data_IF_229634170480
#
_entry.id   IF_229634170480
#
_cell.length_a   1.000
_cell.length_b   1.000
_cell.length_c   1.000
_cell.angle_alpha   90.00
_cell.angle_beta   90.00
_cell.angle_gamma   90.00
#
_symmetry.space_group_name_H-M   'P 1'
#
loop_
_entity.id
_entity.type
_entity.pdbx_description
1 polymer ?
#
# COMPACT_ATOMS: atom_id res chain seq x y z
N UNK A 1 -8.58 -24.35 9.87
CA UNK A 1 -7.82 -24.68 11.46
C UNK A 1 -8.55 -23.37 12.44
N UNK A 2 -8.32 -23.97 13.35
CA UNK A 2 -8.60 -22.64 14.64
C UNK A 2 -7.97 -23.45 15.73
N UNK A 3 -7.09 -22.10 16.57
CA UNK A 3 -6.61 -21.92 17.84
C UNK A 3 -7.42 -21.48 18.75
N UNK A 4 -7.28 -21.51 20.20
CA UNK A 4 -7.43 -21.09 21.30
C UNK A 4 -6.21 -20.20 21.75
N UNK A 5 -6.40 -18.92 22.21
CA UNK A 5 -5.63 -18.14 22.70
C UNK A 5 -5.42 -18.40 24.08
N UNK A 6 -4.69 -18.04 25.04
CA UNK A 6 -4.53 -18.48 26.50
C UNK A 6 -5.43 -17.44 26.86
N UNK A 7 -5.57 -16.07 26.67
CA UNK A 7 -6.57 -14.88 26.38
C UNK A 7 -8.20 -15.41 26.01
N UNK A 8 -7.95 -16.36 25.70
CA UNK A 8 -10.25 -17.08 25.30
C UNK A 8 -10.25 -16.54 24.04
N UNK A 9 -9.40 -15.51 23.22
CA UNK A 9 -9.63 -15.12 21.72
C UNK A 9 -9.38 -16.90 20.92
N UNK A 10 -9.70 -16.64 19.81
CA UNK A 10 -10.20 -17.53 18.75
C UNK A 10 -10.23 -17.27 17.28
N UNK A 11 -8.57 -17.48 17.17
CA UNK A 11 -8.00 -17.87 15.68
C UNK A 11 -8.37 -18.78 15.10
N UNK A 12 -8.95 -18.08 13.85
CA UNK A 12 -9.94 -18.51 12.82
C UNK A 12 -8.81 -18.54 11.46
N UNK A 13 -8.64 -20.07 11.11
CA UNK A 13 -7.60 -19.95 9.47
C UNK A 13 -8.45 -20.78 8.23
N UNK A 14 -8.84 -20.06 7.41
CA UNK A 14 -9.86 -20.84 6.12
C UNK A 14 -8.77 -20.63 4.79
N UNK A 15 -8.82 -22.05 4.77
CA UNK A 15 -8.10 -21.40 2.84
C UNK A 15 -8.99 -20.14 2.14
N UNK A 16 -7.81 -19.17 1.59
CA UNK A 16 -8.26 -18.56 0.41
C UNK A 16 -9.23 -17.06 1.56
N UNK A 17 -9.00 -17.12 3.06
CA UNK A 17 -9.30 -16.18 4.33
C UNK A 17 -8.22 -15.36 4.69
N UNK A 18 -8.59 -14.09 4.99
CA UNK A 18 -7.79 -13.62 5.89
C UNK A 18 -7.64 -14.51 7.38
N UNK A 19 -7.18 -14.36 7.87
CA UNK A 19 -6.84 -15.11 9.20
C UNK A 19 -7.39 -13.71 10.35
N UNK A 20 -8.88 -14.64 11.22
CA UNK A 20 -9.17 -13.78 11.78
C UNK A 20 -9.62 -14.07 13.46
N UNK A 21 -8.55 -12.93 14.32
CA UNK A 21 -8.80 -12.87 15.34
C UNK A 21 -10.14 -12.58 16.09
N UNK A 22 -10.83 -13.56 17.16
CA UNK A 22 -12.35 -13.22 17.02
C UNK A 22 -12.02 -12.83 18.94
N UNK A 23 -12.31 -12.19 19.39
CA UNK A 23 -12.33 -11.65 21.01
C UNK A 23 -13.45 -12.04 21.17
N UNK A 24 -13.41 -12.43 22.84
CA UNK A 24 -14.57 -12.82 23.95
C UNK A 24 -14.78 -11.66 24.23
N UNK A 25 -14.36 -10.79 24.17
CA UNK A 25 -14.10 -9.28 25.20
C UNK A 25 -13.29 -8.19 24.24
N UNK A 26 -14.25 -7.00 24.54
CA UNK A 26 -13.92 -5.66 23.46
C UNK A 26 -12.47 -4.85 24.25
N UNK A 27 -11.75 -6.11 24.64
CA UNK A 27 -10.19 -5.86 24.77
C UNK A 27 -9.32 -6.51 23.91
N UNK A 28 -7.88 -5.51 23.53
CA UNK A 28 -7.21 -5.72 21.97
C UNK A 28 -6.31 -6.89 22.76
N UNK A 29 -5.88 -8.01 22.75
CA UNK A 29 -4.83 -8.36 23.19
C UNK A 29 -3.33 -8.50 22.59
N UNK A 30 -2.67 -6.99 22.64
CA UNK A 30 -1.86 -6.19 21.65
C UNK A 30 -0.66 -7.14 21.91
N UNK A 31 -0.34 -8.03 22.51
CA UNK A 31 1.10 -8.53 22.52
C UNK A 31 0.80 -9.65 21.85
N UNK A 32 -0.12 -10.76 22.13
CA UNK A 32 -0.32 -11.71 21.57
C UNK A 32 -0.56 -11.36 19.42
N UNK A 33 -1.61 -10.04 19.73
CA UNK A 33 -1.81 -9.88 18.24
C UNK A 33 -0.80 -9.32 17.00
N UNK A 34 0.42 -8.80 18.27
CA UNK A 34 1.86 -8.81 17.23
C UNK A 34 2.55 -9.93 17.05
N UNK A 35 2.50 -10.99 17.96
CA UNK A 35 3.32 -12.69 17.77
C UNK A 35 2.33 -13.24 16.52
N UNK A 36 0.96 -12.83 16.49
CA UNK A 36 0.08 -13.41 15.18
C UNK A 36 0.63 -12.91 14.20
N UNK A 37 0.61 -11.27 13.76
CA UNK A 37 1.16 -10.75 13.07
C UNK A 37 2.56 -11.29 12.24
N UNK A 38 3.19 -11.47 12.99
CA UNK A 38 4.71 -11.87 12.88
C UNK A 38 4.63 -13.46 11.99
N UNK A 39 3.49 -14.13 12.54
CA UNK A 39 3.53 -15.31 12.08
C UNK A 39 2.39 -15.65 10.62
N UNK A 40 1.21 -14.75 10.74
CA UNK A 40 0.66 -14.65 9.34
C UNK A 40 0.87 -13.22 8.77
N UNK A 41 1.15 -12.43 8.61
CA UNK A 41 1.51 -10.88 8.08
C UNK A 41 0.28 -10.24 7.84
N UNK A 42 -0.44 -10.70 8.32
CA UNK A 42 -1.89 -9.73 8.91
C UNK A 42 -2.92 -10.88 9.70
N UNK A 43 -3.90 -10.09 10.81
CA UNK A 43 -4.79 -10.55 11.16
C UNK A 43 -5.91 -9.45 11.33
N UNK A 44 -7.01 -9.66 10.71
CA UNK A 44 -8.66 -9.25 11.00
C UNK A 44 -8.92 -9.67 12.14
N UNK A 45 -9.60 -8.22 13.33
CA UNK A 45 -9.82 -8.74 14.83
C UNK A 45 -10.71 -8.00 14.68
N UNK A 46 -12.05 -9.42 15.03
CA UNK A 46 -13.47 -9.36 15.05
C UNK A 46 -13.91 -9.31 16.23
N UNK A 47 -14.89 -8.26 16.99
CA UNK A 47 -15.32 -8.10 18.43
C UNK A 47 -14.56 -6.79 19.07
N UNK A 48 -14.45 -5.98 18.53
CA UNK A 48 -13.43 -4.77 19.57
C UNK A 48 -14.62 -3.66 19.73
N UNK A 49 -15.43 -3.73 18.68
CA UNK A 49 -16.49 -2.79 18.09
C UNK A 49 -16.33 -1.41 17.88
N UNK A 50 -15.34 -1.18 17.12
CA UNK A 50 -14.69 0.36 16.87
C UNK A 50 -16.44 0.75 15.92
N UNK A 51 -16.00 1.83 16.21
CA UNK A 51 -17.87 2.85 15.64
C UNK A 51 -17.36 4.41 15.61
N UNK A 52 -15.91 4.90 15.71
CA UNK A 52 -15.36 6.09 15.17
C UNK A 52 -14.13 6.21 14.97
N UNK A 53 -13.35 6.95 14.11
CA UNK A 53 -11.79 7.16 13.70
C UNK A 53 -11.47 6.75 15.04
N UNK A 54 -11.82 7.74 15.89
CA UNK A 54 -10.66 7.76 17.55
C UNK A 54 -10.50 6.52 17.62
N UNK A 55 -11.18 5.00 18.11
CA UNK A 55 -10.96 4.05 18.15
C UNK A 55 -9.61 3.38 17.78
N UNK A 56 -9.83 3.38 16.27
CA UNK A 56 -7.99 2.61 15.36
C UNK A 56 -7.37 3.67 16.45
N UNK A 57 -7.53 4.99 16.13
CA UNK A 57 -6.08 5.77 16.88
C UNK A 57 -5.92 4.70 19.10
N UNK A 58 -7.21 4.67 19.32
CA UNK A 58 -6.91 3.72 20.43
C UNK A 58 -6.38 2.74 20.05
N UNK A 59 -6.48 1.65 18.80
CA UNK A 59 -6.31 0.63 18.64
C UNK A 59 -4.12 0.77 18.58
N UNK A 60 -4.00 1.67 17.76
CA UNK A 60 -2.79 1.51 17.28
C UNK A 60 -2.28 1.76 18.16
N UNK A 61 -2.68 2.70 19.50
CA UNK A 61 -2.04 3.27 21.19
C UNK A 61 -1.82 1.77 21.75
N UNK A 62 -2.58 0.96 21.69
CA UNK A 62 -2.70 -0.10 22.28
C UNK A 62 -1.50 -0.96 21.91
N UNK A 63 -1.33 -1.11 20.70
CA UNK A 63 -0.37 -1.81 19.66
C UNK A 63 0.92 -1.44 19.95
N UNK A 64 1.10 -0.29 20.71
CA UNK A 64 2.26 0.68 20.65
C UNK A 64 2.84 1.31 19.12
N UNK A 65 1.59 1.48 18.25
CA UNK A 65 2.23 1.87 16.82
C UNK A 65 2.14 3.08 16.86
N UNK A 66 3.82 3.25 15.99
CA UNK A 66 3.91 4.78 16.15
C UNK A 66 3.31 5.43 14.86
N UNK A 67 2.19 6.50 14.62
CA UNK A 67 1.67 7.14 13.70
C UNK A 67 3.00 7.73 12.94
N UNK A 68 2.67 7.27 11.47
CA UNK A 68 3.34 8.03 10.32
C UNK A 68 2.43 8.92 9.21
N UNK A 69 3.27 9.99 9.56
CA UNK A 69 2.59 11.22 8.27
C UNK A 69 2.69 10.28 6.96
N UNK A 70 1.69 10.37 6.36
CA UNK A 70 1.56 9.87 4.96
C UNK A 70 1.86 11.94 3.96
N UNK A 71 3.45 10.89 3.38
CA UNK A 71 4.02 12.13 2.17
C UNK A 71 3.43 11.34 0.85
N UNK A 72 3.98 12.32 -0.15
CA UNK A 72 3.64 11.81 -1.92
C UNK A 72 2.71 10.69 -1.56
N UNK A 73 1.44 11.61 -1.07
CA UNK A 73 0.06 10.27 -1.46
C UNK A 73 -0.59 10.37 -3.02
N UNK A 74 -1.13 9.07 -3.13
CA UNK A 74 -1.29 9.45 -4.58
C UNK A 74 -3.01 9.39 -4.78
N UNK A 75 -3.69 9.46 -3.98
CA UNK A 75 -4.92 9.52 -3.70
C UNK A 75 -5.22 11.00 -2.33
N UNK A 76 -6.52 11.63 -2.82
CA UNK A 76 -6.84 12.28 -1.68
C UNK A 76 -7.28 11.31 -0.29
N UNK A 77 -7.14 11.90 1.25
CA UNK A 77 -7.75 11.22 2.24
C UNK A 77 -8.38 12.34 3.10
N UNK A 78 -8.78 12.03 3.74
CA UNK A 78 -9.51 12.90 5.28
C UNK A 78 -8.71 13.08 6.07
N UNK A 79 -8.37 13.68 7.17
CA UNK A 79 -7.64 13.65 8.14
C UNK A 79 -8.41 13.60 9.71
N UNK A 80 -8.66 12.63 10.17
CA UNK A 80 -9.46 12.82 11.42
C UNK A 80 -8.75 12.83 12.57
N UNK A 81 -6.81 13.36 12.76
CA UNK A 81 -6.14 13.52 13.28
C UNK A 81 -5.85 12.31 14.21
N UNK A 82 -4.69 12.27 15.13
CA UNK A 82 -3.93 11.30 15.67
C UNK A 82 -3.46 10.21 14.98
N UNK A 83 -3.46 10.47 13.49
CA UNK A 83 -2.96 9.65 12.28
C UNK A 83 -3.96 8.92 11.93
N UNK A 84 -5.19 9.43 11.71
CA UNK A 84 -6.31 8.57 11.19
C UNK A 84 -6.66 9.34 10.16
N UNK A 85 -6.88 8.45 8.92
CA UNK A 85 -7.39 9.21 7.69
C UNK A 85 -8.58 8.15 6.99
N UNK A 86 -9.00 9.21 6.25
CA UNK A 86 -10.04 8.26 5.22
C UNK A 86 -9.44 6.92 4.29
N UNK A 87 -9.97 6.20 4.07
CA UNK A 87 -9.19 5.45 2.78
C UNK A 87 -9.12 6.16 1.90
N UNK A 88 -8.17 5.90 0.83
CA UNK A 88 -8.49 6.20 -0.72
C UNK A 88 -9.61 6.62 -1.07
N UNK A 89 -9.46 7.89 -1.70
CA UNK A 89 -10.98 8.22 -2.43
C UNK A 89 -11.04 7.38 -3.93
N UNK A 90 -11.26 6.35 -4.11
CA UNK A 90 -11.66 5.37 -5.83
C UNK A 90 -12.94 5.32 -5.55
N UNK A 91 -13.06 5.24 -7.13
CA UNK A 91 -14.84 4.70 -7.87
C UNK A 91 -14.76 3.70 -7.12
N UNK A 92 -16.18 3.43 -6.48
CA UNK A 92 -16.82 2.03 -6.17
C UNK A 92 -16.28 0.79 -6.61
N UNK A 93 -16.70 1.23 -8.00
CA UNK A 93 -17.60 -0.26 -8.68
C UNK A 93 -15.91 -0.63 -9.54
N UNK A 94 -14.70 0.08 -9.27
CA UNK A 94 -13.36 0.07 -10.08
C UNK A 94 -12.32 -0.79 -8.62
N UNK A 95 -12.02 -2.23 -9.08
CA UNK A 95 -10.93 -2.52 -8.10
C UNK A 95 -9.67 -1.55 -7.90
N UNK A 96 -9.01 -1.62 -6.85
CA UNK A 96 -7.66 -1.01 -6.33
C UNK A 96 -6.62 -2.26 -6.61
N UNK A 97 -5.62 -2.10 -7.02
CA UNK A 97 -4.74 -3.05 -7.60
C UNK A 97 -3.82 -3.41 -6.19
N UNK A 98 -3.54 -4.25 -5.70
CA UNK A 98 -2.12 -5.05 -5.20
C UNK A 98 -1.29 -4.49 -5.16
N UNK A 99 -1.08 -3.56 -3.70
CA UNK A 99 0.27 -2.82 -3.82
C UNK A 99 0.87 -2.75 -1.78
N UNK A 100 1.93 -2.71 -1.76
CA UNK A 100 2.68 -1.99 -0.54
C UNK A 100 2.27 -0.38 -0.26
N UNK A 101 1.99 -0.43 0.73
CA UNK A 101 1.64 1.45 1.05
C UNK A 101 3.27 2.07 1.05
N UNK A 102 3.07 2.95 0.65
CA UNK A 102 4.39 3.87 0.64
C UNK A 102 5.53 3.15 -0.15
N UNK A 103 5.18 2.39 -0.72
CA UNK A 103 6.71 1.20 -1.12
C UNK A 103 7.23 1.96 -2.24
N UNK A 104 7.32 3.24 -2.56
CA UNK A 104 8.27 4.07 -3.38
C UNK A 104 8.77 5.43 -1.87
N UNK A 105 8.45 5.17 -0.94
CA UNK A 105 8.78 6.53 0.15
C UNK A 105 10.33 5.80 0.33
N UNK A 106 11.12 6.69 0.66
CA UNK A 106 12.68 6.28 1.73
C UNK A 106 12.16 6.29 3.20
N UNK A 107 11.51 6.32 3.94
CA UNK A 107 10.65 5.47 5.41
C UNK A 107 9.03 5.23 4.79
N UNK A 108 8.95 3.98 5.18
CA UNK A 108 7.73 2.93 4.83
C UNK A 108 6.75 2.90 6.20
N UNK A 109 5.62 3.03 5.76
CA UNK A 109 5.10 2.45 7.00
C UNK A 109 5.32 0.68 7.31
N UNK A 110 5.73 0.15 8.64
CA UNK A 110 5.56 -1.27 8.56
C UNK A 110 4.43 -1.68 9.42
N UNK A 111 3.93 -0.82 9.45
CA UNK A 111 2.26 -1.72 10.09
C UNK A 111 1.14 -0.69 9.14
N UNK A 112 0.48 -1.07 8.74
CA UNK A 112 -0.81 -0.39 8.26
C UNK A 112 -2.42 -1.54 8.99
N UNK A 113 -3.81 -0.21 9.76
CA UNK A 113 -4.75 -0.43 10.03
C UNK A 113 -5.44 -0.08 9.68
N UNK A 114 -7.01 -1.15 9.45
CA UNK A 114 -7.59 -0.35 8.49
C UNK A 114 -8.92 -1.00 9.52
N UNK A 115 -9.63 0.11 9.74
CA UNK A 115 -10.56 -0.04 11.01
C UNK A 115 -12.22 -0.25 10.14
N UNK A 116 -13.13 -0.78 9.99
CA UNK A 116 -14.68 -0.78 9.25
C UNK A 116 -15.33 -0.26 10.30
N UNK A 117 -16.06 1.37 9.99
CA UNK A 117 -17.12 1.82 10.10
C UNK A 117 -18.35 1.49 9.58
N UNK A 118 -18.12 1.33 8.56
CA UNK A 118 -19.93 0.71 7.47
C UNK A 118 -19.01 -0.28 6.54
N UNK A 119 -19.64 -1.40 6.84
CA UNK A 119 -19.15 -2.05 5.92
C UNK A 119 -20.37 -2.15 4.75
N UNK A 120 -19.74 -2.35 3.30
CA UNK A 120 -20.35 -2.47 1.98
C UNK A 120 -21.12 -3.39 2.18
N UNK A 121 -22.45 -3.38 1.21
CA UNK A 121 -23.57 -4.40 1.08
C UNK A 121 -22.87 -5.87 0.24
N UNK A 122 -22.18 -5.35 -0.91
CA UNK A 122 -21.08 -6.51 -1.38
C UNK A 122 -20.15 -6.10 -1.58
N UNK A 123 -19.13 -7.24 -2.09
CA UNK A 123 -17.47 -6.60 -2.40
C UNK A 123 -16.96 -6.03 -1.13
N UNK A 124 -16.18 -4.88 -2.03
CA UNK A 124 -15.34 -3.55 -0.65
C UNK A 124 -14.50 -4.49 0.76
N UNK A 125 -14.33 -5.67 0.07
CA UNK A 125 -13.17 -6.24 1.57
C UNK A 125 -11.81 -5.63 0.68
N UNK A 126 -10.95 -5.67 1.58
CA UNK A 126 -9.47 -5.43 2.05
C UNK A 126 -8.83 -7.05 1.25
N UNK A 127 -8.41 -6.98 0.15
CA UNK A 127 -7.99 -8.36 0.01
C UNK A 127 -6.31 -8.12 0.16
N UNK A 128 -5.62 -9.40 0.29
CA UNK A 128 -4.48 -9.26 0.76
C UNK A 128 -3.56 -10.34 0.19
N UNK A 129 -2.28 -10.22 -0.07
CA UNK A 129 -1.34 -11.10 -1.33
C UNK A 129 0.04 -10.78 -0.13
N UNK A 130 0.30 -12.25 0.43
CA UNK A 130 1.36 -12.37 0.85
C UNK A 130 2.79 -12.67 -0.42
N UNK A 131 3.97 -11.31 0.13
CA UNK A 131 4.73 -11.07 -1.32
C UNK A 131 6.10 -11.92 -1.13
N UNK A 132 6.24 -13.19 -0.15
CA UNK A 132 7.16 -13.84 -0.22
C UNK A 132 6.35 -15.05 -1.25
N UNK A 133 4.70 -15.41 -0.86
CA UNK A 133 4.48 -15.95 -2.24
C UNK A 133 4.34 -15.64 -3.46
N UNK A 134 3.88 -14.22 -3.34
CA UNK A 134 4.50 -13.94 -4.96
C UNK A 134 5.59 -13.52 -5.58
N UNK A 135 6.34 -13.65 -4.69
CA UNK A 135 7.49 -13.63 -5.46
C UNK A 135 8.25 -14.62 -5.82
N UNK A 136 7.66 -16.12 -4.91
CA UNK A 136 8.15 -17.73 -5.15
C UNK A 136 7.20 -18.24 -6.45
N UNK A 137 6.42 -17.39 -6.84
CA UNK A 137 5.96 -17.58 -7.86
C UNK A 137 6.25 -17.19 -9.28
N UNK A 138 6.13 -16.08 -9.05
CA UNK A 138 7.04 -15.58 -10.00
C UNK A 138 8.50 -16.18 -10.80
N UNK A 139 8.43 -15.88 -12.43
CA UNK A 139 9.46 -16.66 -12.99
C UNK A 139 10.92 -15.60 -12.78
N UNK A 140 11.52 -16.88 -12.87
CA UNK A 140 12.98 -16.07 -12.28
C UNK A 140 13.79 -14.92 -13.42
N UNK A 141 13.04 -15.15 -14.60
CA UNK A 141 13.61 -14.40 -15.61
C UNK A 141 12.91 -12.55 -15.64
N UNK A 142 11.71 -12.75 -15.22
CA UNK A 142 10.89 -11.57 -14.70
C UNK A 142 11.39 -10.99 -13.86
N UNK A 143 11.99 -11.74 -12.54
CA UNK A 143 12.32 -10.80 -11.30
C UNK A 143 13.69 -10.89 -11.35
N UNK A 144 14.51 -10.88 -12.58
CA UNK A 144 16.42 -10.67 -12.77
C UNK A 144 16.22 -9.29 -12.52
N UNK A 145 15.76 -8.68 -13.68
CA UNK A 145 15.67 -7.39 -14.21
C UNK A 145 15.52 -6.46 -12.87
N UNK A 146 14.57 -6.56 -11.88
CA UNK A 146 14.10 -5.75 -10.88
C UNK A 146 14.70 -6.20 -9.70
N UNK A 147 15.81 -7.04 -9.92
CA UNK A 147 16.66 -7.42 -8.41
C UNK A 147 18.04 -6.57 -9.16
N UNK A 148 18.63 -6.59 -10.09
CA UNK A 148 20.01 -6.06 -10.34
C UNK A 148 19.36 -4.74 -10.59
N UNK A 149 18.53 -3.82 -11.35
CA UNK A 149 18.15 -2.78 -11.34
C UNK A 149 17.19 -1.97 -10.43
N UNK A 150 16.64 -2.64 -9.53
CA UNK A 150 15.35 -2.19 -9.14
C UNK A 150 14.48 -1.64 -9.96
N UNK A 151 13.13 -0.73 -9.72
CA UNK A 151 12.19 -0.23 -10.41
C UNK A 151 12.26 1.69 -10.25
N UNK A 152 11.76 2.20 -11.44
CA UNK A 152 10.90 3.34 -11.30
C UNK A 152 10.02 3.92 -11.22
N UNK A 153 10.08 5.05 -10.08
CA UNK A 153 8.51 5.74 -10.27
C UNK A 153 8.84 6.86 -10.91
N UNK A 154 8.20 7.16 -12.06
CA UNK A 154 7.72 8.85 -12.60
C UNK A 154 6.81 9.37 -11.99
N UNK A 155 6.60 10.55 -11.28
CA UNK A 155 5.44 11.03 -11.22
C UNK A 155 5.07 12.62 -12.03
N UNK A 156 4.35 12.48 -12.83
CA UNK A 156 3.88 14.36 -12.92
C UNK A 156 2.26 14.63 -11.69
N UNK A 157 3.21 15.82 -11.24
CA UNK A 157 1.76 16.37 -10.47
C UNK A 157 1.35 17.40 -11.36
N UNK A 158 0.74 17.38 -12.33
CA UNK A 158 0.34 18.24 -13.39
C UNK A 158 -1.65 18.46 -12.75
N UNK A 159 -2.68 17.99 -13.69
CA UNK A 159 -4.04 18.41 -13.87
C UNK A 159 -4.68 17.40 -13.25
N UNK A 160 -3.99 15.97 -13.34
CA UNK A 160 -4.75 14.45 -13.27
C UNK A 160 -3.64 14.12 -11.78
N UNK A 161 -4.99 13.99 -11.02
CA UNK A 161 -4.71 13.13 -9.62
C UNK A 161 -4.19 13.77 -8.98
N UNK A 162 -3.77 13.94 -7.82
CA UNK A 162 -3.06 15.08 -6.54
C UNK A 162 -2.46 15.93 -7.18
N UNK A 163 -2.56 17.19 -6.59
CA UNK A 163 -1.51 17.98 -6.69
C UNK A 163 -0.55 17.87 -5.92
N UNK A 164 0.99 18.45 -6.81
CA UNK A 164 1.98 18.63 -5.47
C UNK A 164 2.17 19.17 -4.07
N UNK A 165 0.73 20.00 -3.72
CA UNK A 165 0.69 20.50 -2.42
C UNK A 165 0.08 19.50 -1.78
N UNK A 166 -1.28 18.80 -2.26
CA UNK A 166 -1.74 18.00 -1.50
C UNK A 166 -0.68 16.62 -1.18
N UNK A 167 0.25 16.05 -2.15
CA UNK A 167 0.64 15.24 -1.79
C UNK A 167 1.65 15.68 -1.45
N UNK A 168 2.56 16.47 -0.99
CA UNK A 168 3.38 17.12 0.17
C UNK A 168 2.99 17.52 1.03
N UNK A 169 1.78 18.09 1.29
CA UNK A 169 1.32 18.62 2.65
C UNK A 169 1.43 20.15 2.72
N UNK A 170 2.19 20.86 1.26
CA UNK A 170 2.91 22.32 1.62
C UNK A 170 2.81 22.78 0.23
N UNK A 171 2.43 24.01 0.17
CA UNK A 171 2.64 24.91 -1.01
C UNK A 171 3.67 25.95 -0.97
N UNK A 172 4.95 25.11 -0.42
CA UNK A 172 6.31 26.04 -0.22
C UNK A 172 7.22 24.86 -1.22
N UNK A 173 7.44 25.23 -2.97
CA UNK A 173 8.21 24.56 -3.70
C UNK A 173 9.84 24.48 -3.45
N UNK A 174 10.02 25.21 -1.87
CA UNK A 174 11.73 24.56 -1.73
C UNK A 174 11.72 24.34 -0.60
N UNK A 175 10.25 23.81 0.09
CA UNK A 175 10.29 22.95 0.84
C UNK A 175 10.02 21.43 0.63
N UNK A 176 9.37 21.38 -0.68
CA UNK A 176 9.44 20.26 -1.30
C UNK A 176 10.81 19.56 -2.16
N UNK A 177 11.44 21.00 -2.63
CA UNK A 177 12.33 20.40 -3.17
C UNK A 177 13.79 19.87 -1.59
N UNK A 178 13.56 20.47 -1.05
CA UNK A 178 14.45 19.74 -0.15
C UNK A 178 14.13 18.15 0.63
N UNK A 179 12.72 18.43 0.82
CA UNK A 179 12.54 16.81 1.05
C UNK A 179 12.73 15.88 -0.17
N UNK A 180 12.78 16.37 -1.43
CA UNK A 180 12.88 14.93 -2.32
C UNK A 180 14.70 15.45 -2.35
N UNK A 181 14.98 15.65 -2.14
CA UNK A 181 17.08 15.90 -1.83
C UNK A 181 17.36 14.28 -0.51
N UNK A 182 16.60 15.33 0.52
CA UNK A 182 16.53 14.22 1.81
C UNK A 182 16.38 12.94 1.68
N UNK A 183 15.11 12.74 0.55
CA UNK A 183 14.49 11.35 0.34
C UNK A 183 14.98 11.07 -0.83
N UNK A 184 16.18 10.78 -1.44
CA UNK A 184 16.60 10.71 -2.95
C UNK A 184 15.48 9.99 -3.92
N UNK A 185 14.63 11.49 -3.57
CA UNK A 185 13.55 11.70 -5.05
C UNK A 185 14.77 12.81 -6.52
N UNK A 186 14.97 12.41 -7.71
CA UNK A 186 14.87 13.36 -8.15
C UNK A 186 13.84 14.34 -8.27
N UNK A 187 13.84 15.51 -8.97
CA UNK A 187 12.54 16.47 -9.10
C UNK A 187 12.99 17.60 -10.25
N UNK A 188 12.11 18.19 -10.80
CA UNK A 188 12.34 19.34 -11.77
C UNK A 188 11.19 19.94 -11.43
N UNK A 189 10.92 20.96 -11.45
CA UNK A 189 10.00 22.01 -11.72
C UNK A 189 9.41 22.74 -13.40
N UNK A 190 8.72 22.71 -13.81
CA UNK A 190 8.31 23.12 -14.78
C UNK A 190 8.06 24.48 -15.19
N UNK A 191 7.75 24.92 -16.59
CA UNK A 191 7.80 26.27 -16.13
C UNK A 191 6.45 26.70 -16.44
N UNK A 192 5.28 25.64 -16.38
CA UNK A 192 3.89 26.05 -16.10
C UNK A 192 3.87 25.73 -14.42
N UNK A 193 4.99 25.66 -13.48
CA UNK A 193 4.60 25.51 -12.23
C UNK A 193 4.31 23.96 -11.48
N UNK A 194 4.30 22.99 -12.81
CA UNK A 194 4.14 21.48 -12.33
C UNK A 194 5.04 21.03 -11.96
N UNK A 195 5.23 20.09 -11.28
CA UNK A 195 6.30 19.03 -10.28
C UNK A 195 6.58 17.62 -11.29
N UNK A 196 7.40 17.34 -11.61
CA UNK A 196 8.28 15.63 -11.80
C UNK A 196 8.89 15.34 -10.70
N UNK A 197 8.18 14.40 -10.40
CA UNK A 197 9.89 13.38 -10.03
C UNK A 197 10.04 12.17 -10.23
N UNK A 198 11.24 11.13 -9.78
CA UNK A 198 11.66 10.10 -10.15
C UNK A 198 12.32 9.75 -9.13
N UNK A 199 11.89 8.26 -8.50
CA UNK A 199 12.71 7.74 -7.49
C UNK A 199 13.15 6.51 -8.14
N UNK A 200 14.54 6.03 -7.92
CA UNK A 200 14.66 4.62 -7.87
C UNK A 200 14.38 3.16 -6.46
N UNK A 201 13.75 2.05 -6.43
CA UNK A 201 13.62 1.57 -5.42
C UNK A 201 14.22 0.41 -6.02
N UNK A 202 14.37 -0.80 -4.71
CA UNK A 202 14.69 -1.88 -4.99
C UNK A 202 13.07 -2.48 -4.96
N UNK A 203 13.27 -3.08 -6.22
CA UNK A 203 11.48 -4.28 -6.25
C UNK A 203 11.62 -5.10 -5.04
N UNK A 204 12.33 -5.77 -4.57
CA UNK A 204 12.77 -7.00 -3.83
C UNK A 204 13.40 -6.79 -2.89
N UNK A 205 12.81 -6.51 -1.19
CA UNK A 205 13.59 -6.17 -0.08
C UNK A 205 13.56 -7.36 0.76
N UNK A 206 14.59 -7.38 2.05
CA UNK A 206 14.18 -8.09 2.98
C UNK A 206 13.44 -7.85 4.39
N UNK A 207 12.83 -8.20 4.80
CA UNK A 207 11.71 -8.14 5.89
C UNK A 207 12.99 -7.57 6.84
N UNK A 208 13.46 -6.17 7.38
CA UNK A 208 14.10 -5.85 8.40
C UNK A 208 14.13 -6.77 9.94
N UNK A 209 12.87 -7.85 10.33
CA UNK A 209 12.87 -8.13 11.56
C UNK A 209 13.04 -9.58 11.22
N UNK A 210 12.46 -10.51 9.77
CA UNK A 210 12.71 -11.96 9.64
C UNK A 210 13.67 -11.91 8.35
N UNK A 211 14.34 -11.29 7.89
CA UNK A 211 15.27 -11.57 6.62
C UNK A 211 14.74 -12.34 5.14
N UNK A 212 13.23 -12.67 5.42
CA UNK A 212 12.78 -12.86 4.07
C UNK A 212 12.43 -12.03 3.04
N UNK A 213 13.01 -12.28 1.97
CA UNK A 213 12.65 -11.66 0.73
C UNK A 213 11.21 -11.28 0.42
N UNK A 214 10.82 -9.90 -0.24
CA UNK A 214 9.43 -10.04 -0.42
C UNK A 214 9.82 -8.95 -1.62
N UNK A 215 8.38 -9.29 -1.95
CA UNK A 215 8.29 -8.87 -3.71
C UNK A 215 7.71 -7.30 -2.97
N UNK A 216 8.73 -6.26 -2.94
CA UNK A 216 7.70 -5.08 -2.23
C UNK A 216 7.91 -4.03 -3.06
N UNK A 217 6.67 -3.75 -3.68
CA UNK A 217 6.59 -2.49 -4.65
C UNK A 217 5.05 -2.01 -4.87
N UNK A 218 5.14 -1.18 -5.88
CA UNK A 218 3.94 -0.44 -6.15
C UNK A 218 4.01 -0.59 -8.00
N UNK A 219 5.49 -1.49 -8.90
CA UNK A 219 5.20 -1.53 -10.38
C UNK A 219 4.05 -2.06 -11.71
N UNK A 220 3.12 -2.60 -10.65
CA UNK A 220 1.63 -2.93 -11.24
C UNK A 220 1.05 -2.12 -11.27
N UNK A 221 0.65 -1.30 -9.94
CA UNK A 221 -0.81 -0.28 -9.45
C UNK A 221 -0.40 0.78 -10.14
N UNK A 222 0.62 1.60 -9.98
CA UNK A 222 0.92 2.80 -10.58
C UNK A 222 1.19 2.72 -12.49
N UNK A 223 1.09 1.72 -12.94
CA UNK A 223 1.14 1.18 -14.35
C UNK A 223 -0.05 1.88 -15.55
N UNK A 224 0.07 2.07 -16.65
CA UNK A 224 -1.08 2.38 -17.71
C UNK A 224 -1.30 1.32 -18.10
N UNK A 225 -0.62 0.10 -17.91
CA UNK A 225 -1.59 -1.30 -18.46
C UNK A 225 -2.53 -1.86 -17.51
N UNK A 226 -2.85 -1.38 -16.38
CA UNK A 226 -3.55 -1.06 -14.99
C UNK A 226 -4.78 -0.25 -14.96
N UNK A 227 -4.93 0.66 -16.51
CA UNK A 227 -5.83 1.45 -16.80
C UNK A 227 -6.78 1.10 -17.66
N UNK A 228 -8.14 1.18 -17.42
CA UNK A 228 -8.97 0.86 -18.67
C UNK A 228 -8.11 1.76 -19.64
N UNK A 229 -8.35 0.89 -21.32
CA UNK A 229 -7.72 1.49 -22.58
C UNK A 229 -8.19 2.65 -22.89
N UNK A 230 -8.82 2.99 -22.75
CA UNK A 230 -9.98 3.80 -23.08
C UNK A 230 -9.49 5.45 -22.24
N UNK A 231 -9.43 4.94 -21.31
CA UNK A 231 -9.23 6.93 -20.26
C UNK A 231 -7.49 6.43 -20.34
N UNK A 232 -6.59 5.55 -20.65
CA UNK A 232 -5.27 5.31 -20.96
C UNK A 232 -4.88 6.15 -22.16
N UNK A 233 -5.66 5.77 -23.37
CA UNK A 233 -5.55 6.50 -24.49
C UNK A 233 -5.90 7.97 -24.38
N UNK A 234 -6.88 8.09 -23.52
CA UNK A 234 -7.38 9.77 -23.39
C UNK A 234 -6.39 10.67 -23.18
N UNK A 235 -5.61 9.93 -21.87
CA UNK A 235 -4.62 10.34 -21.04
C UNK A 235 -3.37 10.41 -22.08
N UNK A 236 -3.03 9.45 -22.67
CA UNK A 236 -1.84 9.73 -23.54
C UNK A 236 -2.11 10.80 -24.62
N UNK A 237 -3.45 10.90 -24.83
CA UNK A 237 -4.09 11.67 -26.40
C UNK A 237 -3.77 13.48 -25.69
N UNK A 238 -3.92 13.44 -24.74
CA UNK A 238 -3.73 15.31 -23.62
C UNK A 238 -2.64 15.23 -23.19
N UNK A 239 -1.34 14.36 -22.56
CA UNK A 239 -0.30 14.86 -21.91
C UNK A 239 0.66 14.30 -22.62
N UNK A 240 0.50 13.61 -23.73
CA UNK A 240 1.39 12.30 -23.91
C UNK A 240 2.12 11.31 -23.58
N UNK A 241 2.54 10.45 -23.77
CA UNK A 241 3.65 9.06 -23.39
C UNK A 241 4.18 9.44 -22.08
N UNK A 242 5.16 10.56 -22.29
CA UNK A 242 5.54 10.88 -21.34
C UNK A 242 5.04 11.69 -20.13
N UNK A 243 3.97 11.65 -20.10
CA UNK A 243 3.57 12.91 -18.90
C UNK A 243 2.14 12.45 -18.42
N UNK A 244 1.85 11.20 -18.46
CA UNK A 244 0.95 10.39 -17.24
C UNK A 244 1.44 10.70 -16.02
N UNK A 245 0.37 10.72 -15.08
CA UNK A 245 0.36 10.92 -13.60
C UNK A 245 1.41 10.21 -12.83
N UNK A 246 1.23 8.82 -12.96
CA UNK A 246 2.25 7.84 -12.81
C UNK A 246 2.99 6.71 -13.97
N UNK A 247 4.41 6.64 -14.21
CA UNK A 247 4.67 5.92 -14.96
C UNK A 247 6.12 4.93 -14.55
N UNK A 248 5.76 3.71 -14.48
CA UNK A 248 6.52 2.54 -13.98
C UNK A 248 7.82 1.61 -14.98
N UNK A 249 8.93 2.48 -14.54
CA UNK A 249 9.41 1.53 -15.34
C UNK A 249 10.91 0.35 -14.73
N UNK A 250 11.61 -0.23 -15.40
CA UNK A 250 12.91 -1.03 -14.44
C UNK A 250 13.58 -0.27 -14.23
N UNK A 251 14.64 0.14 -13.37
CA UNK A 251 15.21 0.70 -12.78
C UNK A 251 16.70 1.69 -13.56
N UNK A 252 16.46 0.63 -14.49
CA UNK A 252 17.70 1.10 -15.98
C UNK A 252 17.08 2.24 -16.68
N UNK A 253 15.60 2.22 -16.71
CA UNK A 253 14.82 3.68 -17.42
C UNK A 253 14.31 2.73 -18.54
N UNK A 254 14.15 1.40 -19.21
CA UNK A 254 13.59 0.56 -19.57
C UNK A 254 12.12 0.13 -19.61
N UNK A 255 11.09 0.46 -20.65
CA UNK A 255 9.64 0.60 -20.07
C UNK A 255 9.74 -1.05 -19.93
N UNK A 256 8.61 -1.03 -18.62
CA UNK A 256 8.54 -2.27 -18.51
C UNK A 256 7.34 -3.35 -19.11
N UNK A 257 7.22 -4.20 -20.14
CA UNK A 257 6.20 -4.52 -21.05
C UNK A 257 5.15 -4.92 -20.19
N UNK A 258 3.76 -4.84 -20.90
CA UNK A 258 2.53 -5.31 -20.62
C UNK A 258 2.37 -6.50 -20.08
N UNK A 259 2.75 -7.42 -20.69
CA UNK A 259 3.07 -8.75 -20.62
C UNK A 259 3.77 -9.31 -18.98
N UNK A 260 4.88 -8.41 -18.68
CA UNK A 260 5.02 -8.75 -17.22
C UNK A 260 4.04 -8.01 -16.07
N UNK A 261 3.69 -6.86 -16.82
CA UNK A 261 2.67 -6.17 -15.95
C UNK A 261 0.97 -7.44 -15.37
N UNK A 262 1.22 -8.11 -16.29
CA UNK A 262 -0.11 -9.08 -16.66
C UNK A 262 0.75 -10.22 -15.47
N UNK A 263 1.34 -10.49 -15.63
CA UNK A 263 2.12 -11.91 -15.02
C UNK A 263 1.81 -11.43 -13.57
N UNK A 264 2.18 -10.44 -13.24
CA UNK A 264 2.79 -9.36 -11.70
C UNK A 264 1.21 -9.78 -11.28
N UNK A 265 0.37 -9.11 -11.95
CA UNK A 265 -1.12 -9.48 -11.55
C UNK A 265 -1.72 -10.67 -11.38
N UNK A 266 -1.30 -11.78 -12.30
CA UNK A 266 -1.62 -13.04 -12.03
C UNK A 266 -1.28 -13.48 -10.52
N UNK A 267 0.01 -13.76 -10.80
CA UNK A 267 0.57 -13.86 -9.93
C UNK A 267 -0.50 -13.30 -8.26
N UNK A 268 -0.62 -12.19 -7.74
CA UNK A 268 -1.52 -11.45 -7.09
C UNK A 268 -2.69 -11.91 -6.67
N UNK A 269 -3.39 -11.98 -7.87
CA UNK A 269 -4.80 -12.85 -8.18
C UNK A 269 -4.52 -14.30 -7.72
N UNK A 270 -3.47 -14.66 -8.18
CA UNK A 270 -3.77 -16.53 -7.33
C UNK A 270 -3.48 -16.28 -6.05
N UNK A 271 -2.26 -15.24 -5.24
CA UNK A 271 -1.84 -15.21 -3.76
C UNK A 271 -3.18 -14.96 -2.97
N UNK A 272 -4.22 -14.07 -3.87
CA UNK A 272 -5.00 -13.13 -3.02
C UNK A 272 -5.93 -13.77 -2.27
N UNK A 273 -6.01 -13.33 -0.94
CA UNK A 273 -7.07 -14.26 0.19
C UNK A 273 -7.67 -12.57 0.51
N UNK A 274 -8.96 -13.26 0.67
CA UNK A 274 -9.97 -11.97 1.32
C UNK A 274 -11.12 -11.95 2.40
N UNK A 275 -11.18 -11.45 3.54
CA UNK A 275 -12.25 -11.56 4.40
C UNK A 275 -13.45 -10.51 4.38
N UNK A 276 -14.81 -11.07 4.16
CA UNK A 276 -15.79 -9.46 4.05
C UNK A 276 -15.43 -9.27 5.28
N UNK A 277 -15.92 -7.52 5.29
CA UNK A 277 -15.88 -6.69 6.67
C UNK A 277 -16.95 -7.08 7.32
N UNK A 278 -16.73 -6.91 8.46
CA UNK A 278 -18.25 -6.47 9.42
C UNK A 278 -17.55 -5.15 10.36
N UNK A 279 -19.09 -4.47 10.22
CA UNK A 279 -19.26 -3.19 11.48
C UNK A 279 -18.11 -3.39 12.73
N UNK A 280 -16.97 -2.41 13.00
CA UNK A 280 -16.44 -2.84 14.09
C UNK A 280 -15.43 -3.72 13.99
N UNK A 281 -14.66 -4.24 12.90
CA UNK A 281 -13.32 -5.03 12.57
C UNK A 281 -12.39 -4.29 12.19
N UNK A 282 -11.31 -4.90 12.63
CA UNK A 282 -10.18 -3.55 12.59
C UNK A 282 -9.17 -4.75 11.96
N UNK A 283 -8.65 -4.62 10.45
CA UNK A 283 -7.59 -5.42 10.19
C UNK A 283 -6.24 -4.74 10.00
N UNK A 284 -5.30 -5.53 11.18
CA UNK A 284 -4.16 -5.38 11.25
C UNK A 284 -3.21 -6.09 10.38
N UNK A 285 -1.74 -5.29 9.54
CA UNK A 285 -1.08 -5.69 8.76
C UNK A 285 0.35 -5.10 8.46
N UNK A 286 0.84 -6.57 8.56
CA UNK A 286 2.77 -6.16 8.19
C UNK A 286 2.38 -5.66 6.59
N UNK A 287 2.75 -4.01 6.55
CA UNK A 287 2.93 -3.99 5.17
C UNK A 287 4.19 -3.81 4.23
N UNK A 288 5.17 -4.17 5.07
CA UNK A 288 6.09 -4.98 4.36
C UNK A 288 5.98 -6.23 3.91
N UNK A 289 5.07 -7.33 4.50
CA UNK A 289 5.05 -8.79 3.93
C UNK A 289 3.72 -8.78 3.03
N UNK A 290 3.07 -8.04 3.01
CA UNK A 290 1.25 -8.24 3.08
C UNK A 290 1.01 -6.95 1.79
N UNK A 291 1.18 -7.24 0.64
CA UNK A 291 0.54 -6.36 -0.13
C UNK A 291 -1.41 -6.36 -0.01
N UNK A 292 -2.16 -4.98 -0.10
CA UNK A 292 -2.94 -5.08 0.05
C UNK A 292 -4.06 -4.30 -1.73
N UNK A 293 -5.24 -4.45 -1.39
CA UNK A 293 -6.03 -4.12 -2.36
C UNK A 293 -7.28 -4.07 -2.25
N UNK A 294 -7.81 -3.35 -2.87
CA UNK A 294 -9.71 -3.00 -2.44
C UNK A 294 -10.32 -3.89 -3.72
N UNK A 295 -11.29 -4.25 -3.52
CA UNK A 295 -12.41 -5.22 -4.10
C UNK A 295 -13.22 -4.12 -4.45
N UNK A 296 -13.81 -4.21 -5.73
CA UNK A 296 -15.07 -3.13 -6.28
C UNK A 296 -16.00 -4.01 -5.48
N UNK A 297 -17.35 -2.88 -5.34
CA UNK A 297 -18.52 -2.61 -4.39
C UNK A 297 -19.28 -1.77 -4.70
N UNK A 298 -20.65 -2.20 -3.74
CA UNK A 298 -22.10 -1.48 -3.92
C UNK A 298 -22.29 -0.89 -2.58
N UNK A 299 -23.01 -0.41 -2.38
CA UNK A 299 -23.21 0.78 -1.57
C UNK A 299 -22.16 1.33 -0.56
N UNK A 300 -22.80 1.80 0.47
CA UNK A 300 -21.92 2.81 1.46
C UNK A 300 -20.80 1.92 2.08
N UNK A 301 -19.34 2.54 2.19
CA UNK A 301 -18.46 1.78 2.98
C UNK A 301 -17.44 2.66 3.44
N UNK A 302 -17.74 2.86 4.86
CA UNK A 302 -16.56 3.47 5.28
C UNK A 302 -15.43 3.16 6.11
N UNK A 303 -14.45 2.75 5.15
CA UNK A 303 -13.60 2.52 5.71
C UNK A 303 -12.24 3.28 6.65
N UNK A 304 -11.82 3.16 7.59
CA UNK A 304 -10.44 4.41 8.36
C UNK A 304 -9.34 3.65 8.00
N UNK A 305 -8.26 4.50 7.73
CA UNK A 305 -6.48 3.81 8.21
C UNK A 305 -5.47 5.23 8.90
N UNK A 306 -4.84 3.99 9.19
CA UNK A 306 -3.42 4.51 10.38
C UNK A 306 -2.54 3.51 9.74
N UNK A 307 -1.45 4.08 9.35
CA UNK A 307 0.04 4.06 9.10
C UNK A 307 0.58 4.26 9.96
N UNK A 308 1.75 3.46 10.09
CA UNK A 308 3.09 3.50 11.29
C UNK A 308 3.69 2.55 11.90
N UNK A 309 5.07 2.62 12.29
CA UNK A 309 5.90 2.15 12.85
C UNK A 309 7.20 1.77 11.53
N UNK A 310 7.70 3.43 11.44
CA UNK A 310 8.22 4.19 10.31
C UNK A 310 9.21 3.06 10.03
N UNK A 311 9.98 2.85 9.12
CA UNK A 311 10.97 1.56 9.04
C UNK A 311 11.42 2.32 7.74
N UNK A 312 13.07 2.24 7.69
CA UNK A 312 13.96 2.31 6.76
C UNK A 312 14.79 0.86 6.82
N UNK A 313 14.24 0.49 5.40
CA UNK A 313 14.84 -0.71 4.89
C UNK A 313 16.09 -1.25 3.79
N UNK A 314 17.01 -1.52 5.04
CA UNK A 314 18.13 -1.91 4.21
C UNK A 314 18.20 -1.67 2.69
N UNK A 315 18.88 -0.95 1.70
CA UNK A 315 18.94 -1.27 0.39
C UNK A 315 18.35 -1.04 -0.38
N UNK A 316 16.64 -0.39 0.11
CA UNK A 316 15.71 -0.34 -0.80
C UNK A 316 15.58 1.14 -1.47
N UNK A 317 16.35 2.32 -0.87
CA UNK A 317 16.76 3.49 -2.13
C UNK A 317 17.59 3.38 -2.36
N UNK A 318 17.65 3.34 -4.00
CA UNK A 318 18.59 3.35 -4.82
C UNK A 318 19.11 4.88 -4.92
N UNK A 319 20.52 5.49 -5.50
CA UNK A 319 21.02 6.45 -6.04
C UNK A 319 19.92 6.78 -7.44
N UNK A 320 19.22 7.92 -8.07
CA UNK A 320 19.02 8.10 -9.72
C UNK A 320 20.10 7.53 -10.44
N UNK A 321 20.06 7.04 -11.39
CA UNK A 321 21.22 6.48 -12.81
C UNK A 321 21.84 7.91 -12.75
N UNK A 322 23.13 7.67 -12.38
CA UNK A 322 23.90 9.13 -13.20
C UNK A 322 24.20 8.28 -14.73
N UNK A 323 24.32 9.23 -15.38
CA UNK A 323 24.24 9.36 -16.87
C UNK A 323 26.26 9.59 -16.83
#
# INVERSE_FOLDING_TARGET
MSEVLPDGSHLVLEPGSTPVLQLPHQELPAHALRQLLVRHGAILVRGLGLAAPADLAAVAHALKATPMVEREGFAARDDFGQGVYSASRWPADEPMCMHHELSYANEVPGIALFGCLRAPQHGGATALADARQVLQALPAELVEPFERHGWLLERHYGEVGLSWPEAFGTSDPETVSAYCRDHAVEHRWLPDGSLRTVQRRAAVVRHPALGERLWFNQVAFLNEFTMDVAVREYLISLYGPDALPFTTLYGDGTPVPEAVVQAINNEYAAATVSEPWQVGDVLVVDNLRMAHSRMAYQGERDIVALFGDPVRIPGHVWPAATD
#
